data_IF_483967979641
#
_entry.id   IF_483967979641
#
_cell.length_a   1.000
_cell.length_b   1.000
_cell.length_c   1.000
_cell.angle_alpha   90.00
_cell.angle_beta   90.00
_cell.angle_gamma   90.00
#
_symmetry.space_group_name_H-M   'P 1'
#
loop_
_entity.id
_entity.type
_entity.pdbx_description
1 polymer ?
#
# COMPACT_ATOMS: atom_id res chain seq x y z
N UNK A 1 -32.31 14.48 -33.86
CA UNK A 1 -32.60 14.06 -32.10
C UNK A 1 -31.70 13.11 -32.08
N UNK A 2 -29.95 13.68 -32.30
CA UNK A 2 -28.78 12.55 -32.25
C UNK A 2 -27.94 12.94 -31.14
N UNK A 3 -28.17 14.52 -30.29
CA UNK A 3 -27.16 14.98 -29.56
C UNK A 3 -27.31 14.99 -28.32
N UNK A 4 -28.31 13.73 -27.68
CA UNK A 4 -28.33 13.38 -26.69
C UNK A 4 -27.29 11.90 -26.59
N UNK A 5 -26.94 10.92 -27.21
CA UNK A 5 -26.48 10.10 -26.83
C UNK A 5 -25.05 10.24 -26.92
N UNK A 6 -24.10 11.33 -27.62
CA UNK A 6 -22.94 11.77 -27.99
C UNK A 6 -22.44 12.14 -26.45
N UNK A 7 -23.16 12.87 -25.69
CA UNK A 7 -22.72 13.16 -24.96
C UNK A 7 -23.02 12.38 -23.28
N UNK A 8 -23.90 11.76 -23.58
CA UNK A 8 -23.94 10.67 -22.21
C UNK A 8 -23.25 9.78 -22.24
N UNK A 9 -22.08 9.18 -23.30
CA UNK A 9 -21.18 8.53 -23.40
C UNK A 9 -19.34 9.57 -22.57
N UNK A 10 -19.71 10.62 -22.87
CA UNK A 10 -18.76 11.55 -22.35
C UNK A 10 -18.75 11.76 -20.64
N UNK A 11 -19.99 12.16 -20.47
CA UNK A 11 -20.45 11.86 -19.32
C UNK A 11 -19.79 10.82 -18.41
N UNK A 12 -20.14 9.53 -18.50
CA UNK A 12 -19.66 8.04 -18.75
C UNK A 12 -18.09 7.92 -18.09
N UNK A 13 -17.17 8.37 -19.32
CA UNK A 13 -16.22 9.16 -19.25
C UNK A 13 -15.50 9.96 -17.73
N UNK A 14 -16.35 10.62 -17.50
CA UNK A 14 -16.41 11.63 -16.52
C UNK A 14 -16.54 11.31 -14.83
N UNK A 15 -17.21 10.36 -15.33
CA UNK A 15 -18.09 9.60 -14.04
C UNK A 15 -17.23 8.61 -13.67
N UNK A 16 -16.17 7.98 -14.51
CA UNK A 16 -14.60 7.74 -14.24
C UNK A 16 -14.28 8.39 -13.12
N UNK A 17 -14.85 8.97 -12.48
CA UNK A 17 -14.49 9.84 -11.04
C UNK A 17 -12.87 9.57 -10.83
N UNK A 18 -12.20 10.37 -10.94
CA UNK A 18 -10.40 10.64 -10.50
C UNK A 18 -10.33 9.10 -9.36
N UNK A 19 -10.62 8.10 -9.29
CA UNK A 19 -10.36 7.46 -8.09
C UNK A 19 -8.52 7.57 -7.58
N UNK A 20 -8.32 7.86 -6.68
CA UNK A 20 -7.55 8.47 -6.09
C UNK A 20 -6.30 7.24 -5.99
N UNK A 21 -4.78 7.54 -6.52
CA UNK A 21 -4.51 6.64 -6.17
C UNK A 21 -4.49 5.49 -4.82
N UNK A 22 -4.46 6.17 -3.91
CA UNK A 22 -4.84 5.63 -2.58
C UNK A 22 -6.16 4.85 -2.41
N UNK A 23 -7.12 5.11 -2.98
CA UNK A 23 -8.42 4.34 -3.50
C UNK A 23 -8.24 3.05 -4.44
N UNK A 24 -7.18 3.27 -5.24
CA UNK A 24 -7.08 2.17 -6.25
C UNK A 24 -6.02 1.06 -5.66
N UNK A 25 -4.95 1.37 -4.77
CA UNK A 25 -4.34 0.84 -4.07
C UNK A 25 -4.87 -0.37 -2.86
N UNK A 26 -5.98 0.67 -2.18
CA UNK A 26 -6.88 -0.05 -1.58
C UNK A 26 -8.02 -0.99 -1.89
N UNK A 27 -8.24 -0.92 -2.63
CA UNK A 27 -9.61 -1.67 -3.49
C UNK A 27 -8.50 -2.65 -4.03
N UNK A 28 -7.16 -2.64 -4.95
CA UNK A 28 -6.32 -3.52 -5.14
C UNK A 28 -6.06 -5.12 -4.31
N UNK A 29 -5.61 -4.11 -3.35
CA UNK A 29 -5.01 -5.19 -2.16
C UNK A 29 -6.42 -5.65 -1.34
N UNK A 30 -7.25 -5.18 -1.18
CA UNK A 30 -8.82 -5.94 -0.96
C UNK A 30 -8.75 -7.17 -1.69
N UNK A 31 -8.88 -7.08 -3.13
CA UNK A 31 -8.94 -7.81 -4.28
C UNK A 31 -8.15 -9.03 -3.74
N UNK A 32 -7.09 -8.65 -3.72
CA UNK A 32 -6.10 -9.64 -3.69
C UNK A 32 -6.00 -9.99 -2.33
N UNK A 33 -6.21 -9.99 -0.88
CA UNK A 33 -6.39 -10.57 0.12
C UNK A 33 -7.50 -11.67 -0.24
N UNK A 34 -8.83 -10.78 -1.02
CA UNK A 34 -10.10 -11.44 -0.75
C UNK A 34 -10.05 -13.17 -1.77
N UNK A 35 -9.10 -12.82 -3.46
CA UNK A 35 -9.03 -13.90 -3.84
C UNK A 35 -7.94 -14.89 -4.08
N UNK A 36 -6.58 -14.15 -3.67
CA UNK A 36 -5.51 -15.01 -3.02
C UNK A 36 -4.75 -15.30 -4.11
N UNK A 37 -5.09 -15.49 -5.85
CA UNK A 37 -4.66 -15.28 -6.44
C UNK A 37 -5.77 -14.62 -7.72
N UNK A 38 -4.85 -13.67 -8.65
CA UNK A 38 -5.70 -12.68 -9.59
C UNK A 38 -4.59 -12.43 -11.08
N UNK A 39 -5.63 -11.91 -12.29
CA UNK A 39 -5.28 -12.45 -13.39
C UNK A 39 -5.25 -10.66 -14.10
N UNK A 40 -4.19 -10.16 -14.65
CA UNK A 40 -4.15 -8.68 -14.83
C UNK A 40 -5.67 -8.27 -15.31
N UNK A 41 -6.53 -9.35 -15.82
CA UNK A 41 -7.56 -8.82 -17.07
C UNK A 41 -8.65 -8.98 -15.56
N UNK A 42 -8.66 -9.47 -14.92
CA UNK A 42 -9.65 -9.38 -13.47
C UNK A 42 -9.48 -8.67 -12.91
N UNK A 43 -8.27 -8.08 -12.37
CA UNK A 43 -7.40 -6.58 -12.18
C UNK A 43 -8.19 -5.16 -12.37
N UNK A 44 -8.13 -5.43 -14.04
CA UNK A 44 -8.86 -4.28 -15.21
C UNK A 44 -9.87 -4.43 -14.89
N UNK A 45 -10.87 -5.23 -15.12
CA UNK A 45 -12.12 -5.38 -14.71
C UNK A 45 -13.19 -4.85 -13.58
N UNK A 46 -12.10 -4.95 -12.62
CA UNK A 46 -12.72 -4.68 -11.19
C UNK A 46 -12.15 -2.98 -10.80
N UNK A 47 -10.90 -2.93 -10.65
CA UNK A 47 -10.57 -1.51 -10.70
C UNK A 47 -10.80 -0.42 -11.68
N UNK A 48 -11.51 -0.67 -12.63
CA UNK A 48 -12.14 0.30 -13.80
C UNK A 48 -10.66 1.51 -13.92
N UNK A 49 -9.58 0.77 -14.32
CA UNK A 49 -8.85 2.31 -14.59
C UNK A 49 -8.09 1.77 -15.68
N UNK A 50 -6.96 2.90 -16.05
CA UNK A 50 -5.65 2.28 -16.93
C UNK A 50 -4.84 1.53 -16.78
N UNK A 51 -4.29 0.66 -17.78
CA UNK A 51 -3.61 -0.55 -17.62
C UNK A 51 -2.66 0.33 -17.08
N UNK A 52 -1.70 1.54 -17.08
CA UNK A 52 -0.45 2.01 -16.90
C UNK A 52 -0.56 2.09 -15.83
N UNK A 53 -1.65 2.36 -14.75
CA UNK A 53 -1.92 2.50 -13.24
C UNK A 53 -1.66 1.62 -13.24
N UNK A 54 -2.24 0.36 -13.09
CA UNK A 54 -2.44 -0.93 -12.58
C UNK A 54 -0.59 -1.61 -12.87
N UNK A 55 0.17 -1.04 -13.68
CA UNK A 55 1.49 -1.62 -14.07
C UNK A 55 2.29 -1.15 -13.01
N UNK A 56 1.89 0.46 -12.34
CA UNK A 56 2.30 1.12 -11.77
C UNK A 56 2.32 0.40 -10.34
N UNK A 57 1.18 0.49 -9.68
CA UNK A 57 0.53 -0.25 -8.57
C UNK A 57 1.25 -1.80 -8.29
N UNK A 58 1.53 -2.71 -9.53
CA UNK A 58 1.76 -4.08 -9.07
C UNK A 58 3.21 -4.49 -8.94
N UNK A 59 4.14 -3.27 -10.17
CA UNK A 59 5.48 -3.26 -9.56
C UNK A 59 5.88 -2.11 -8.69
N UNK A 60 5.04 -1.33 -8.08
CA UNK A 60 5.42 -1.37 -6.38
C UNK A 60 4.91 -2.43 -5.46
N UNK A 61 3.88 -3.41 -5.48
CA UNK A 61 3.84 -4.26 -4.50
C UNK A 61 4.80 -5.53 -4.88
N UNK A 62 5.10 -5.46 -6.38
CA UNK A 62 6.28 -6.86 -6.27
C UNK A 62 7.52 -6.26 -5.65
N UNK A 63 7.86 -4.66 -5.52
CA UNK A 63 8.69 -4.43 -5.13
C UNK A 63 8.92 -4.25 -3.36
N UNK A 64 8.01 -4.45 -2.74
CA UNK A 64 7.47 -4.87 -1.87
C UNK A 64 7.63 -6.49 -0.81
N UNK A 65 7.40 -6.87 -2.11
CA UNK A 65 7.16 -8.87 -1.72
C UNK A 65 5.98 -9.14 -1.53
N UNK A 66 5.04 -7.92 -1.63
CA UNK A 66 3.61 -8.23 -0.64
C UNK A 66 2.72 -9.27 -1.92
N UNK A 67 3.65 -9.05 -2.94
CA UNK A 67 2.82 -10.10 -4.38
C UNK A 67 4.07 -10.55 -5.10
N UNK A 68 3.28 -11.89 -5.34
CA UNK A 68 4.51 -12.21 -7.01
C UNK A 68 3.64 -12.69 -8.21
N UNK A 69 4.70 -12.45 -8.80
CA UNK A 69 4.24 -12.82 -10.16
C UNK A 69 4.42 -14.56 -11.12
N UNK A 70 3.49 -14.51 -11.15
CA UNK A 70 3.86 -16.15 -11.63
C UNK A 70 4.74 -16.29 -13.19
N UNK A 71 5.64 -16.96 -13.35
CA UNK A 71 6.64 -16.79 -14.36
C UNK A 71 6.73 -18.01 -15.22
N UNK A 72 5.66 -18.82 -15.19
CA UNK A 72 5.77 -20.43 -15.36
C UNK A 72 4.58 -20.97 -16.70
N UNK A 73 3.33 -20.15 -16.18
CA UNK A 73 2.43 -20.58 -16.86
C UNK A 73 1.17 -19.81 -17.15
N UNK A 74 1.14 -18.67 -16.60
CA UNK A 74 -0.09 -17.80 -16.64
C UNK A 74 0.42 -16.58 -16.63
N UNK A 75 0.75 -15.77 -18.14
CA UNK A 75 1.29 -14.69 -18.60
C UNK A 75 0.54 -13.63 -17.83
N UNK A 76 0.60 -13.02 -16.44
CA UNK A 76 0.07 -12.10 -16.56
C UNK A 76 -0.88 -12.59 -14.71
N UNK A 77 -0.78 -13.18 -14.22
CA UNK A 77 -0.87 -13.51 -12.76
C UNK A 77 -0.25 -13.32 -11.66
N UNK A 78 -1.08 -13.01 -10.66
CA UNK A 78 -0.52 -12.35 -9.39
C UNK A 78 -1.32 -13.23 -8.32
N UNK A 79 0.06 -13.44 -7.20
CA UNK A 79 -0.40 -14.14 -6.07
C UNK A 79 -0.39 -13.44 -4.85
N UNK A 80 -1.51 -13.27 -3.97
CA UNK A 80 -1.15 -12.60 -2.56
C UNK A 80 -0.18 -13.30 -1.60
N UNK A 81 0.68 -12.64 -0.94
CA UNK A 81 1.75 -13.26 -0.43
C UNK A 81 1.81 -12.59 1.10
N UNK A 82 0.78 -11.49 1.52
CA UNK A 82 0.51 -10.90 2.44
C UNK A 82 1.71 -9.83 2.85
N UNK A 83 1.39 -9.15 4.13
CA UNK A 83 2.13 -8.39 5.05
C UNK A 83 3.37 -9.11 5.38
N UNK A 84 3.31 -10.47 5.59
CA UNK A 84 3.82 -11.16 6.35
C UNK A 84 5.28 -11.75 5.63
N UNK A 85 5.33 -10.84 4.04
CA UNK A 85 6.64 -11.19 3.26
C UNK A 85 6.81 -10.42 2.67
N UNK A 86 7.25 -8.99 3.33
CA UNK A 86 7.85 -7.68 3.29
C UNK A 86 9.39 -8.63 3.65
N UNK A 87 9.73 -9.51 3.43
CA UNK A 87 10.80 -10.44 3.90
C UNK A 87 11.22 -11.19 3.24
N UNK A 88 12.31 -11.40 2.89
CA UNK A 88 12.77 -12.20 2.11
C UNK A 88 13.33 -11.39 0.44
N UNK A 89 13.93 -10.45 -0.04
CA UNK A 89 15.16 -10.87 -0.40
C UNK A 89 16.20 -10.46 -0.25
N UNK A 90 17.23 -11.58 0.18
CA UNK A 90 18.31 -11.00 1.15
C UNK A 90 18.80 -10.45 1.84
N UNK A 91 18.90 -10.71 3.10
CA UNK A 91 19.44 -10.60 4.12
C UNK A 91 19.63 -9.27 4.96
N UNK A 92 18.62 -8.21 5.01
CA UNK A 92 18.38 -6.89 5.48
C UNK A 92 17.31 -7.29 6.55
N UNK A 93 17.33 -6.86 7.54
CA UNK A 93 15.55 -6.79 8.44
C UNK A 93 14.67 -6.09 7.84
N UNK A 94 13.59 -6.73 7.81
CA UNK A 94 12.39 -6.11 7.05
C UNK A 94 12.14 -4.71 7.40
N UNK A 95 11.97 -4.20 6.54
CA UNK A 95 11.92 -2.89 6.47
C UNK A 95 10.62 -2.54 7.74
N UNK A 96 9.60 -2.69 7.86
CA UNK A 96 8.55 -2.94 8.86
C UNK A 96 9.65 -3.37 10.56
N UNK A 97 10.09 -4.07 10.56
CA UNK A 97 10.97 -4.33 11.15
C UNK A 97 11.95 -3.04 12.05
N UNK A 98 12.76 -2.92 10.95
CA UNK A 98 13.39 -1.63 10.79
C UNK A 98 12.60 -0.46 11.24
N UNK A 99 11.32 -0.17 11.00
CA UNK A 99 10.25 1.00 11.00
C UNK A 99 9.69 0.70 12.78
N UNK A 100 9.71 -0.29 12.79
CA UNK A 100 9.17 -0.86 14.56
C UNK A 100 10.12 -0.65 15.92
N UNK A 101 11.55 -1.19 14.68
CA UNK A 101 12.25 -0.67 15.97
C UNK A 101 12.97 0.61 15.91
N UNK A 102 12.60 1.58 15.15
CA UNK A 102 12.98 2.89 15.19
C UNK A 102 11.86 3.47 15.88
N UNK A 103 10.86 3.06 15.39
CA UNK A 103 9.48 3.68 16.54
C UNK A 103 9.45 3.21 18.19
N UNK A 104 10.38 2.31 17.90
CA UNK A 104 10.26 1.54 19.93
C UNK A 104 11.63 2.34 20.59
N UNK A 105 12.75 3.04 19.56
CA UNK A 105 13.70 3.89 19.95
C UNK A 105 13.22 4.94 20.05
N UNK A 106 12.74 5.79 19.55
CA UNK A 106 11.80 6.89 19.50
C UNK A 106 10.90 7.20 20.94
N UNK A 107 10.21 6.18 21.02
CA UNK A 107 9.64 6.15 22.32
C UNK A 107 9.95 6.33 23.13
N UNK A 108 11.25 5.14 23.69
CA UNK A 108 12.31 4.92 24.58
C UNK A 108 13.01 7.02 24.85
N UNK A 109 13.08 7.34 23.69
CA UNK A 109 14.07 8.34 24.00
C UNK A 109 12.99 9.60 24.31
N UNK A 110 11.54 9.60 23.74
CA UNK A 110 10.65 10.66 24.29
C UNK A 110 10.48 10.15 26.08
N UNK A 111 10.44 9.27 26.32
CA UNK A 111 9.88 8.45 27.81
C UNK A 111 10.60 8.88 28.95
N UNK A 112 12.46 8.91 28.34
CA UNK A 112 13.79 9.31 29.06
C UNK A 112 13.45 10.81 29.35
N UNK A 113 12.99 11.69 28.03
CA UNK A 113 13.24 13.27 28.37
C UNK A 113 12.18 13.51 29.22
N UNK A 114 10.93 13.11 29.25
CA UNK A 114 10.04 13.38 30.23
C UNK A 114 10.37 13.02 31.48
N UNK A 115 11.32 11.99 31.52
CA UNK A 115 11.69 11.59 33.20
C UNK A 115 12.94 12.69 33.45
N UNK A 116 13.56 12.96 32.72
CA UNK A 116 14.57 14.14 32.99
C UNK A 116 14.65 15.52 33.20
N UNK A 117 12.97 15.78 32.55
CA UNK A 117 12.43 16.56 33.19
C UNK A 117 11.98 17.22 34.09
N UNK A 118 11.00 15.90 34.99
CA UNK A 118 10.86 15.89 35.82
C UNK A 118 11.52 15.54 37.43
N UNK A 119 12.72 15.21 37.07
CA UNK A 119 14.02 15.26 37.71
C UNK A 119 14.40 16.49 38.14
N UNK A 120 14.97 17.30 36.80
CA UNK A 120 14.78 18.70 36.78
C UNK A 120 13.83 19.70 37.66
N UNK A 121 12.40 19.45 37.64
CA UNK A 121 11.60 20.22 37.95
C UNK A 121 11.98 19.75 39.71
N UNK A 122 12.19 18.46 40.27
CA UNK A 122 12.17 18.22 41.78
C UNK A 122 13.40 18.51 42.33
N UNK A 123 14.57 18.81 41.58
CA UNK A 123 15.69 19.23 41.93
C UNK A 123 15.81 20.87 42.44
N UNK A 124 14.58 21.43 41.28
CA UNK A 124 14.85 22.61 41.41
C UNK A 124 13.79 23.65 42.68
N UNK A 125 12.94 22.32 42.93
CA UNK A 125 12.49 22.69 44.33
C UNK A 125 12.80 22.46 45.31
N UNK A 126 14.07 22.41 45.74
CA UNK A 126 15.34 22.36 47.04
C UNK A 126 16.28 22.62 47.13
N UNK A 127 16.13 24.06 46.63
CA UNK A 127 17.22 24.93 46.41
C UNK A 127 16.13 26.27 46.87
#
# INVERSE_FOLDING_TARGET
>A
MENQEFNSKKYLENEFERKTLEELTKNLIFLLEKKGKITFEEIQSELLTNEQRIYDLLSILLSLGIIQRNNKKFKGSYFWIGNGSIITQNNQESMCLILDKIWKEQNLIFQIFSYCEKIDLENGKNE
#
